data_IF_614161534382
#
_entry.id   IF_614161534382
#
_cell.length_a   1.000
_cell.length_b   1.000
_cell.length_c   1.000
_cell.angle_alpha   90.00
_cell.angle_beta   90.00
_cell.angle_gamma   90.00
#
_symmetry.space_group_name_H-M   'P 1'
#
loop_
_entity.id
_entity.type
_entity.pdbx_description
1 polymer ?
#
# COMPACT_ATOMS: atom_id res chain seq x y z
N UNK A 1 -20.03 12.58 11.15
CA UNK A 1 -19.90 11.51 9.91
C UNK A 1 -19.24 12.06 8.95
N UNK A 2 -17.93 11.74 8.25
CA UNK A 2 -17.32 12.39 7.21
C UNK A 2 -18.48 12.80 5.96
N UNK A 3 -18.25 13.94 5.33
CA UNK A 3 -18.48 13.54 3.71
C UNK A 3 -17.83 12.93 2.92
N UNK A 4 -19.65 12.55 1.59
CA UNK A 4 -18.47 12.10 0.63
C UNK A 4 -17.51 12.85 0.05
N UNK A 5 -17.25 14.10 0.30
CA UNK A 5 -16.42 14.97 -0.26
C UNK A 5 -15.23 14.72 0.79
N UNK A 6 -14.95 13.99 2.19
CA UNK A 6 -13.93 14.23 2.69
C UNK A 6 -13.32 12.72 2.25
N UNK A 7 -14.10 11.89 2.11
CA UNK A 7 -13.35 10.37 1.77
C UNK A 7 -12.98 10.41 -0.21
N UNK A 8 -13.59 11.52 -0.38
CA UNK A 8 -12.55 11.69 -2.24
C UNK A 8 -11.73 11.96 -1.38
N UNK A 9 -11.47 13.44 -0.91
CA UNK A 9 -10.33 14.31 -0.38
C UNK A 9 -9.15 13.34 0.09
N UNK A 10 -9.47 12.40 0.74
CA UNK A 10 -8.51 11.29 1.34
C UNK A 10 -7.85 10.85 0.26
N UNK A 11 -9.02 9.73 -0.59
CA UNK A 11 -8.39 9.03 -1.58
C UNK A 11 -7.46 9.82 -2.73
N UNK A 12 -7.94 10.86 -2.58
CA UNK A 12 -7.03 11.48 -3.93
C UNK A 12 -5.97 11.94 -3.05
N UNK A 13 -5.74 12.44 -1.84
CA UNK A 13 -4.56 12.54 -0.70
C UNK A 13 -3.62 11.23 -1.17
N UNK A 14 -4.19 10.23 -0.69
CA UNK A 14 -3.50 8.64 -1.15
C UNK A 14 -3.06 8.52 -2.65
N UNK A 15 -3.81 8.40 -3.14
CA UNK A 15 -3.42 8.62 -4.78
C UNK A 15 -2.07 8.93 -5.01
N UNK A 16 -2.23 10.80 -4.86
CA UNK A 16 -1.17 12.03 -4.90
C UNK A 16 0.10 11.43 -3.99
N UNK A 17 -0.06 11.24 -2.54
CA UNK A 17 1.02 10.83 -2.24
C UNK A 17 1.90 9.49 -2.23
N UNK A 18 1.21 8.22 -2.83
CA UNK A 18 1.57 7.14 -3.47
C UNK A 18 2.35 7.21 -4.67
N UNK A 19 1.69 8.42 -5.53
CA UNK A 19 2.32 8.42 -6.74
C UNK A 19 3.79 9.31 -6.34
N UNK A 20 4.09 10.05 -5.55
CA UNK A 20 4.43 11.26 -5.36
C UNK A 20 5.71 9.91 -4.85
N UNK A 21 5.81 9.56 -4.16
CA UNK A 21 6.53 8.52 -3.36
C UNK A 21 7.16 7.60 -4.31
N UNK A 22 6.77 7.05 -4.74
CA UNK A 22 7.12 6.21 -5.87
C UNK A 22 7.75 6.74 -6.63
N UNK A 23 7.62 7.72 -7.80
CA UNK A 23 8.69 8.81 -8.03
C UNK A 23 9.57 9.05 -7.67
N UNK A 24 9.75 9.55 -6.41
CA UNK A 24 10.54 9.99 -5.68
C UNK A 24 12.06 8.78 -5.15
N UNK A 25 11.08 7.83 -4.86
CA UNK A 25 12.33 6.80 -4.51
C UNK A 25 12.34 5.89 -6.09
N UNK A 26 11.95 5.91 -7.10
CA UNK A 26 11.95 5.24 -8.33
C UNK A 26 13.21 5.82 -8.99
N UNK A 27 13.54 7.44 -8.44
CA UNK A 27 15.14 8.07 -8.94
C UNK A 27 16.10 7.70 -8.31
N UNK A 28 15.87 7.14 -7.32
CA UNK A 28 16.90 5.91 -6.33
C UNK A 28 17.15 4.67 -6.46
N UNK A 29 16.40 3.89 -7.08
CA UNK A 29 15.76 2.52 -7.20
C UNK A 29 17.16 1.65 -7.39
N UNK A 30 17.39 0.94 -6.28
CA UNK A 30 18.98 -0.02 -6.54
C UNK A 30 20.18 0.29 -6.47
N UNK A 31 20.01 2.15 -5.76
CA UNK A 31 21.26 2.50 -5.53
C UNK A 31 21.03 2.34 -3.59
N UNK A 32 22.60 2.01 -3.39
CA UNK A 32 22.55 1.45 -1.72
C UNK A 32 22.61 2.76 -1.02
N UNK A 33 22.46 2.51 0.37
CA UNK A 33 22.36 3.76 0.83
C UNK A 33 23.56 4.52 1.06
N UNK A 34 24.65 4.00 1.20
CA UNK A 34 25.86 4.83 1.11
C UNK A 34 26.20 5.64 -0.05
N UNK A 35 26.05 4.97 -1.62
CA UNK A 35 25.97 6.21 -2.68
C UNK A 35 24.68 7.10 -3.20
N UNK A 36 23.89 7.15 -1.83
CA UNK A 36 22.72 7.88 -1.90
C UNK A 36 23.27 10.01 -2.31
N UNK A 37 22.71 10.06 -3.68
CA UNK A 37 23.36 11.52 -3.79
C UNK A 37 23.28 12.77 -2.49
N UNK A 38 22.09 12.67 -1.84
CA UNK A 38 21.71 13.60 -0.46
C UNK A 38 20.95 12.50 0.22
N UNK A 39 20.90 13.46 1.77
CA UNK A 39 20.62 13.29 2.95
C UNK A 39 19.80 13.81 3.56
N UNK A 40 18.32 14.09 3.78
CA UNK A 40 17.43 13.11 2.56
C UNK A 40 17.86 13.26 1.05
N UNK A 41 17.28 12.40 0.34
CA UNK A 41 17.15 12.62 -1.53
C UNK A 41 16.56 13.33 -1.84
N UNK A 42 16.97 14.65 -2.37
CA UNK A 42 15.84 15.52 -3.25
C UNK A 42 15.29 15.03 -3.73
N UNK A 43 13.74 15.73 -4.05
CA UNK A 43 12.75 15.48 -4.87
C UNK A 43 13.22 15.66 -6.49
N UNK A 44 12.44 15.15 -7.19
CA UNK A 44 12.91 14.87 -8.60
C UNK A 44 12.61 16.50 -9.49
N UNK A 45 13.41 16.82 -9.67
CA UNK A 45 13.60 18.28 -10.35
C UNK A 45 12.76 18.56 -11.70
N UNK A 46 12.26 17.21 -12.20
CA UNK A 46 11.81 17.58 -13.40
C UNK A 46 10.50 16.64 -13.69
N UNK A 47 10.53 15.93 -14.55
CA UNK A 47 9.12 15.33 -14.77
C UNK A 47 9.38 13.61 -13.35
N UNK A 48 8.86 13.81 -12.54
CA UNK A 48 8.46 12.74 -11.52
C UNK A 48 7.88 11.36 -12.28
N UNK A 49 8.71 10.76 -12.55
CA UNK A 49 8.52 9.17 -13.43
C UNK A 49 7.95 8.14 -12.42
N UNK A 50 6.84 7.82 -12.46
CA UNK A 50 6.31 6.87 -11.65
C UNK A 50 7.30 5.64 -11.95
N UNK A 51 6.77 4.31 -11.15
CA UNK A 51 7.08 2.84 -11.20
C UNK A 51 5.93 2.01 -11.59
N UNK A 52 5.83 0.67 -11.65
CA UNK A 52 4.83 -0.72 -11.34
C UNK A 52 3.98 0.20 -10.02
N UNK A 53 4.18 0.49 -9.22
CA UNK A 53 3.55 0.98 -8.11
C UNK A 53 2.29 1.83 -8.40
N UNK A 54 2.69 2.99 -8.91
CA UNK A 54 1.38 3.93 -9.57
C UNK A 54 0.75 3.25 -10.60
N UNK A 55 1.47 2.79 -11.54
CA UNK A 55 0.55 1.78 -13.00
C UNK A 55 -0.12 0.81 -12.15
N UNK A 56 0.28 -0.31 -11.35
CA UNK A 56 -0.72 -1.48 -10.73
C UNK A 56 -2.21 -0.76 -9.81
N UNK A 57 -1.31 0.06 -9.02
CA UNK A 57 -2.48 0.96 -8.17
C UNK A 57 -3.84 1.71 -9.31
N UNK A 58 -2.93 2.01 -10.51
CA UNK A 58 -4.17 2.48 -11.15
C UNK A 58 -4.79 1.58 -12.04
N UNK A 59 -4.30 0.66 -12.09
CA UNK A 59 -4.94 -1.22 -12.85
C UNK A 59 -6.33 -1.13 -12.01
N UNK A 60 -5.64 -1.31 -10.35
CA UNK A 60 -6.06 -1.89 -9.68
C UNK A 60 -7.48 -0.58 -9.63
N UNK A 61 -7.70 0.60 -9.21
CA UNK A 61 -8.48 1.70 -9.28
C UNK A 61 -9.26 1.51 -10.99
N UNK A 62 -9.46 1.22 -11.86
CA UNK A 62 -9.57 1.73 -13.33
C UNK A 62 -10.40 -0.42 -13.28
N UNK A 63 -9.76 -1.05 -12.24
CA UNK A 63 -10.54 -2.51 -12.32
C UNK A 63 -11.90 -2.51 -11.15
N UNK A 64 -11.49 -1.80 -10.29
CA UNK A 64 -12.87 -1.69 -9.33
C UNK A 64 -13.95 -0.37 -10.06
N UNK A 65 -13.93 0.51 -10.55
CA UNK A 65 -14.71 1.46 -11.45
C UNK A 65 -15.31 0.43 -12.48
N UNK A 66 -14.83 -0.63 -13.22
CA UNK A 66 -14.89 -1.37 -14.21
C UNK A 66 -16.12 -2.24 -13.45
N UNK A 67 -16.03 -2.83 -12.36
CA UNK A 67 -16.78 -3.63 -11.71
C UNK A 67 -18.02 -2.70 -11.10
N UNK A 68 -18.22 -1.75 -11.22
CA UNK A 68 -18.75 -0.84 -10.41
C UNK A 68 -20.02 -0.77 -9.65
N UNK A 69 -21.08 -1.40 -8.89
CA UNK A 69 -21.91 -1.39 -8.30
C UNK A 69 -22.37 -3.16 -7.58
N UNK A 70 -21.51 -3.42 -8.06
CA UNK A 70 -21.23 -5.32 -7.80
C UNK A 70 -20.06 -5.91 -7.22
N UNK A 71 -19.75 -4.94 -6.45
CA UNK A 71 -18.53 -5.36 -5.50
C UNK A 71 -18.51 -6.41 -4.62
N UNK A 72 -19.50 -6.38 -4.17
CA UNK A 72 -19.91 -8.04 -3.81
C UNK A 72 -20.37 -9.08 -4.38
N UNK A 73 -19.71 -8.73 -5.90
CA UNK A 73 -19.22 -10.22 -6.43
C UNK A 73 -18.33 -10.90 -6.46
N UNK A 74 -17.48 -12.09 -6.15
CA UNK A 74 -15.95 -12.41 -6.15
C UNK A 74 -15.57 -12.56 -7.17
N UNK A 75 -16.60 -13.39 -8.29
CA UNK A 75 -16.15 -13.63 -9.85
C UNK A 75 -15.88 -12.16 -9.96
N UNK A 76 -17.16 -11.72 -10.57
CA UNK A 76 -17.02 -10.33 -11.27
C UNK A 76 -15.67 -9.62 -10.66
N UNK A 77 -15.25 -8.91 -9.55
CA UNK A 77 -14.18 -8.14 -9.19
C UNK A 77 -12.94 -9.27 -9.31
N UNK A 78 -12.61 -10.41 -8.97
CA UNK A 78 -11.04 -11.23 -9.32
C UNK A 78 -10.87 -11.37 -11.09
N UNK A 79 -12.39 -11.52 -11.55
CA UNK A 79 -11.98 -11.13 -13.25
C UNK A 79 -11.54 -9.27 -13.81
N UNK A 80 -12.37 -8.88 -13.26
CA UNK A 80 -11.71 -7.60 -13.37
C UNK A 80 -10.47 -6.89 -13.13
N UNK A 81 -10.02 -7.45 -12.04
CA UNK A 81 -9.00 -6.90 -11.61
C UNK A 81 -7.52 -8.26 -12.39
N UNK A 82 -8.10 -8.94 -12.75
CA UNK A 82 -7.30 -9.88 -13.17
C UNK A 82 -7.04 -9.59 -15.11
N UNK A 83 -7.96 -8.71 -15.55
CA UNK A 83 -8.20 -8.19 -17.08
C UNK A 83 -7.15 -6.67 -16.56
N UNK A 84 -7.69 -5.85 -15.80
CA UNK A 84 -6.66 -5.00 -15.60
C UNK A 84 -5.30 -5.24 -15.52
N UNK A 85 -4.84 -5.84 -15.15
CA UNK A 85 -3.08 -6.25 -14.69
C UNK A 85 -2.63 -7.24 -15.93
N UNK A 86 -3.54 -7.90 -16.59
CA UNK A 86 -3.44 -8.43 -17.99
C UNK A 86 -2.88 -7.23 -18.99
N UNK A 87 -3.85 -6.46 -19.06
CA UNK A 87 -3.95 -5.12 -20.11
C UNK A 87 -2.65 -4.36 -19.76
N UNK A 88 -2.14 -4.19 -18.41
CA UNK A 88 -1.08 -3.50 -17.48
C UNK A 88 0.19 -4.12 -17.98
N UNK A 89 0.35 -5.75 -17.78
CA UNK A 89 1.34 -6.24 -18.17
C UNK A 89 2.02 -6.06 -19.80
N UNK A 90 1.12 -5.86 -20.69
CA UNK A 90 1.78 -5.62 -21.93
C UNK A 90 2.03 -4.45 -22.56
N UNK A 91 1.33 -3.38 -21.37
CA UNK A 91 1.35 -2.01 -21.58
C UNK A 91 2.60 -1.23 -21.60
N UNK A 92 3.24 -0.27 -23.19
CA UNK A 92 4.64 -0.03 -23.12
C UNK A 92 5.75 0.62 -21.99
N UNK A 93 4.11 0.81 -21.20
CA UNK A 93 4.95 1.99 -20.08
C UNK A 93 5.56 0.88 -18.55
N UNK A 94 5.16 -0.22 -18.71
CA UNK A 94 5.65 -1.27 -17.93
C UNK A 94 7.41 -2.03 -18.51
N UNK A 95 8.04 -1.06 -18.18
CA UNK A 95 9.34 -1.08 -18.15
C UNK A 95 10.22 -0.70 -17.41
N UNK A 96 9.65 -0.43 -15.94
CA UNK A 96 10.25 -0.10 -15.18
C UNK A 96 10.29 -0.48 -13.98
N UNK A 97 11.25 -1.43 -13.74
CA UNK A 97 11.74 -2.85 -12.82
C UNK A 97 10.45 -3.82 -11.91
N UNK A 98 9.20 -4.17 -12.60
CA UNK A 98 8.43 -4.87 -12.56
C UNK A 98 9.17 -5.86 -11.71
N UNK A 99 8.40 -6.41 -10.46
CA UNK A 99 9.16 -7.96 -9.53
C UNK A 99 8.74 -9.15 -10.59
N UNK A 100 9.55 -10.09 -10.40
CA UNK A 100 9.53 -11.13 -10.98
C UNK A 100 8.60 -12.25 -10.86
N UNK A 101 7.93 -11.75 -9.37
CA UNK A 101 6.69 -12.48 -8.78
C UNK A 101 5.14 -12.31 -9.51
N UNK A 102 5.56 -11.01 -9.67
CA UNK A 102 4.15 -10.18 -10.25
C UNK A 102 4.18 -10.82 -11.69
N UNK A 103 4.94 -10.33 -12.38
CA UNK A 103 5.18 -11.12 -13.95
C UNK A 103 4.76 -12.19 -14.25
N UNK A 104 5.14 -13.20 -13.45
CA UNK A 104 5.34 -14.86 -13.35
C UNK A 104 4.28 -14.97 -13.26
N UNK A 105 3.13 -14.38 -12.30
CA UNK A 105 2.10 -14.77 -11.89
C UNK A 105 1.11 -14.19 -12.78
N UNK A 106 0.94 -13.40 -13.14
CA UNK A 106 0.24 -12.86 -14.50
C UNK A 106 0.31 -13.26 -15.85
N UNK A 107 1.92 -14.04 -16.41
CA UNK A 107 1.94 -14.92 -17.12
C UNK A 107 1.28 -15.98 -17.35
N UNK A 108 0.66 -16.47 -16.06
CA UNK A 108 0.52 -18.08 -16.15
C UNK A 108 -1.12 -17.59 -15.73
N UNK A 109 -1.59 -16.73 -15.48
CA UNK A 109 -3.02 -16.34 -15.87
C UNK A 109 -3.48 -16.17 -16.76
N UNK A 110 -2.02 -15.39 -17.63
CA UNK A 110 -2.30 -15.06 -19.33
C UNK A 110 -2.58 -16.24 -19.91
N UNK A 111 -2.29 -17.68 -19.91
CA UNK A 111 -2.31 -18.68 -19.87
C UNK A 111 -3.35 -20.09 -19.36
N UNK A 112 -4.57 -19.13 -18.85
CA UNK A 112 -5.97 -19.74 -18.47
C UNK A 112 -5.56 -20.74 -17.03
N UNK A 113 -4.08 -20.72 -16.54
CA UNK A 113 -4.44 -21.27 -14.94
C UNK A 113 -4.93 -20.06 -14.11
N UNK A 114 -6.08 -21.01 -13.34
CA UNK A 114 -6.50 -20.03 -11.85
C UNK A 114 -5.67 -19.92 -10.93
N UNK A 115 -6.15 -18.52 -10.24
CA UNK A 115 -4.98 -17.93 -9.46
C UNK A 115 -4.64 -18.91 -8.34
N UNK A 116 -5.85 -19.58 -8.08
CA UNK A 116 -5.93 -20.45 -6.90
C UNK A 116 -4.96 -22.23 -7.23
N UNK A 117 -4.90 -22.23 -8.31
CA UNK A 117 -4.47 -23.43 -8.76
C UNK A 117 -2.73 -23.57 -8.27
N UNK A 118 -2.12 -25.10 -8.24
CA UNK A 118 -0.51 -24.94 -8.14
C UNK A 118 -0.04 -24.26 -9.55
N UNK A 119 -0.33 -24.31 -10.44
CA UNK A 119 0.21 -23.87 -11.96
C UNK A 119 -0.29 -22.27 -12.02
N UNK A 120 -0.85 -21.94 -11.43
CA UNK A 120 -1.65 -20.16 -11.08
C UNK A 120 -0.45 -19.61 -10.34
N UNK A 121 -1.19 -18.14 -9.74
CA UNK A 121 -0.15 -17.40 -8.67
C UNK A 121 0.78 -17.43 -8.28
N UNK A 122 1.86 -17.42 -8.43
CA UNK A 122 3.24 -17.68 -7.53
C UNK A 122 3.25 -17.60 -5.94
N UNK A 123 3.92 -18.98 -4.83
CA UNK A 123 3.66 -18.45 -3.67
C UNK A 123 4.92 -17.76 -3.54
N UNK A 124 5.15 -16.26 -3.41
CA UNK A 124 5.75 -16.00 -3.14
C UNK A 124 5.44 -14.35 -2.36
N UNK A 125 6.20 -13.69 -1.12
CA UNK A 125 5.93 -12.61 -0.62
C UNK A 125 6.23 -11.27 -0.34
N UNK A 126 6.47 -10.97 -1.50
CA UNK A 126 7.30 -9.94 -2.58
C UNK A 126 6.25 -8.42 -2.19
N UNK A 127 6.67 -7.26 -2.07
CA UNK A 127 5.97 -6.25 -1.75
C UNK A 127 4.68 -5.66 -2.61
N UNK A 128 4.65 -6.60 -4.03
CA UNK A 128 3.79 -5.95 -4.77
C UNK A 128 2.48 -5.90 -4.51
N UNK A 129 2.26 -6.85 -3.73
CA UNK A 129 1.17 -6.67 -3.39
C UNK A 129 0.29 -5.97 -2.28
N UNK A 130 1.31 -5.20 -1.63
CA UNK A 130 1.13 -3.85 -0.88
C UNK A 130 1.12 -2.54 -1.46
N UNK A 131 2.17 -2.33 -2.08
CA UNK A 131 2.27 -1.05 -2.97
C UNK A 131 1.47 -0.58 -3.54
N UNK A 132 0.44 -1.24 -3.64
CA UNK A 132 -0.71 -0.61 -4.61
C UNK A 132 -2.06 -0.71 -4.38
N UNK A 133 -2.04 -0.48 -2.85
CA UNK A 133 -3.37 -1.25 -2.31
C UNK A 133 -4.79 0.09 -2.02
N UNK A 134 -4.06 1.27 -2.30
CA UNK A 134 -4.67 2.55 -1.71
C UNK A 134 -6.29 2.35 -2.05
N UNK A 135 -6.77 1.88 -3.76
CA UNK A 135 -8.01 1.73 -3.84
C UNK A 135 -8.86 0.39 -3.11
N UNK A 136 -8.25 -0.41 -3.22
CA UNK A 136 -8.96 -1.57 -2.15
C UNK A 136 -9.24 -1.20 -0.77
N UNK A 137 -8.58 -0.65 -0.22
CA UNK A 137 -8.28 -0.06 1.44
C UNK A 137 -9.51 0.69 1.45
N UNK A 138 -9.91 1.49 0.67
CA UNK A 138 -10.87 2.71 1.13
C UNK A 138 -12.39 1.94 0.01
N UNK A 139 -12.44 0.82 -0.13
CA UNK A 139 -14.07 0.05 -0.66
C UNK A 139 -14.91 0.10 0.81
N UNK A 140 -16.36 -0.21 -0.01
CA UNK A 140 -16.92 -0.15 1.32
C UNK A 140 -16.85 -1.23 2.35
N UNK A 141 -17.37 -0.98 4.11
CA UNK A 141 -17.16 -2.23 5.04
C UNK A 141 -17.37 -3.66 4.89
N UNK A 142 -18.78 -3.79 3.81
CA UNK A 142 -18.87 -5.10 3.76
C UNK A 142 -17.27 -6.39 2.69
N UNK A 143 -17.08 -5.31 2.02
CA UNK A 143 -16.00 -5.71 0.74
C UNK A 143 -14.73 -5.62 1.38
N UNK A 144 -14.20 -4.47 1.72
CA UNK A 144 -12.90 -4.30 1.46
C UNK A 144 -11.97 -5.21 1.71
N UNK A 145 -11.60 -6.51 3.13
CA UNK A 145 -11.19 -7.15 2.87
C UNK A 145 -11.35 -8.23 2.49
N UNK A 146 -12.25 -8.92 1.48
CA UNK A 146 -11.83 -9.32 0.39
C UNK A 146 -11.45 -8.82 -0.72
N UNK A 147 -11.84 -8.01 -1.05
CA UNK A 147 -11.14 -6.98 -2.66
C UNK A 147 -9.56 -7.07 -2.12
N UNK A 148 -9.32 -6.41 -1.04
CA UNK A 148 -7.77 -6.51 -0.80
C UNK A 148 -6.45 -7.83 -0.57
N UNK A 149 -7.63 -8.70 -0.27
CA UNK A 149 -7.06 -10.32 -0.41
C UNK A 149 -6.97 -10.72 -1.41
N UNK A 150 -7.94 -10.39 -2.51
CA UNK A 150 -7.88 -10.58 -3.99
C UNK A 150 -7.04 -9.97 -4.87
N UNK A 151 -7.18 -8.66 -4.56
CA UNK A 151 -5.91 -8.41 -5.62
C UNK A 151 -4.75 -8.41 -5.04
N UNK A 152 -4.30 -9.35 -3.46
CA UNK A 152 -3.28 -9.22 -3.57
C UNK A 152 -2.47 -11.08 -4.05
N UNK A 153 -3.49 -12.04 -3.40
CA UNK A 153 -3.42 -13.43 -4.19
C UNK A 153 -3.49 -13.54 -5.62
N UNK A 154 -4.00 -12.42 -6.42
CA UNK A 154 -4.12 -12.87 -7.75
C UNK A 154 -2.53 -12.50 -8.35
N UNK A 155 -1.58 -12.32 -7.77
CA UNK A 155 -0.03 -12.06 -7.88
C UNK A 155 0.83 -12.37 -7.04
N UNK A 156 0.56 -12.33 -5.77
CA UNK A 156 1.23 -12.87 -4.75
C UNK A 156 0.66 -13.80 -3.45
N UNK A 157 0.28 -15.20 -3.88
CA UNK A 157 -0.40 -16.43 -3.26
C UNK A 157 0.30 -16.76 -2.01
N UNK A 158 0.86 -15.44 -1.26
CA UNK A 158 1.08 -15.97 0.02
C UNK A 158 0.78 -15.77 1.26
N UNK A 159 0.39 -16.67 2.30
CA UNK A 159 -0.06 -15.97 3.32
C UNK A 159 0.59 -15.02 3.91
N UNK A 160 1.79 -14.26 3.90
CA UNK A 160 2.39 -13.10 4.34
C UNK A 160 2.10 -11.94 3.34
N UNK A 161 2.09 -12.43 2.33
CA UNK A 161 1.33 -11.35 1.15
C UNK A 161 0.00 -10.97 1.71
N UNK A 162 -1.17 -11.66 2.01
CA UNK A 162 -2.35 -11.57 2.01
C UNK A 162 -2.41 -10.88 3.54
N UNK A 163 -1.66 -11.29 4.31
CA UNK A 163 -2.15 -10.92 5.82
C UNK A 163 -1.47 -9.23 5.91
N UNK A 164 0.10 -8.76 5.31
CA UNK A 164 0.07 -7.75 5.60
C UNK A 164 -0.60 -6.95 4.34
N UNK A 165 -1.47 -7.09 3.54
CA UNK A 165 -2.21 -6.28 2.67
C UNK A 165 -3.62 -5.79 3.30
N UNK A 166 -4.04 -7.03 3.95
CA UNK A 166 -4.70 -6.80 5.48
C UNK A 166 -4.72 -5.49 5.61
N UNK A 167 -3.35 -6.06 6.61
CA UNK A 167 -3.19 -4.98 7.56
C UNK A 167 -2.72 -3.38 7.43
N UNK A 168 -2.22 -3.53 6.11
CA UNK A 168 -1.78 -1.88 5.58
C UNK A 168 -2.84 -1.66 5.18
N UNK A 169 -4.23 -2.35 4.74
CA UNK A 169 -5.13 -1.63 4.20
C UNK A 169 -6.05 -1.65 5.63
N UNK A 170 -6.11 -1.78 7.20
CA UNK A 170 -6.63 -1.55 7.96
C UNK A 170 -5.82 -0.03 8.11
N UNK A 171 -4.94 0.06 8.37
CA UNK A 171 -4.16 1.19 8.72
C UNK A 171 -4.49 2.59 7.55
N UNK A 172 -4.86 1.74 6.39
CA UNK A 172 -4.74 3.09 5.60
C UNK A 172 -6.76 3.76 5.36
N UNK A 173 -7.22 2.78 6.02
CA UNK A 173 -8.68 2.93 6.35
C UNK A 173 -8.63 3.76 7.61
N UNK A 174 -8.14 3.35 8.67
CA UNK A 174 -8.31 4.05 10.05
C UNK A 174 -7.36 5.22 9.67
N UNK A 175 -6.60 5.56 9.19
CA UNK A 175 -5.42 6.62 9.26
C UNK A 175 -6.01 7.78 9.80
N UNK A 176 -7.20 8.35 9.78
CA UNK A 176 -7.64 9.99 10.08
C UNK A 176 -7.61 9.20 11.52
N UNK A 177 -8.05 8.66 12.35
CA UNK A 177 -8.00 7.93 13.49
C UNK A 177 -6.76 7.71 14.55
N UNK A 178 -5.68 7.03 13.68
CA UNK A 178 -4.89 6.78 14.45
C UNK A 178 -3.32 7.23 13.91
N UNK A 179 -3.57 8.26 13.69
CA UNK A 179 -2.37 9.67 13.19
C UNK A 179 -1.50 9.80 14.07
N UNK A 180 0.00 9.19 13.98
CA UNK A 180 1.28 8.88 14.77
C UNK A 180 1.09 7.89 15.36
N UNK A 181 0.39 6.52 15.09
CA UNK A 181 0.05 5.71 15.82
C UNK A 181 -0.28 4.45 15.38
N UNK A 182 0.41 4.63 13.98
CA UNK A 182 0.31 3.08 12.41
C UNK A 182 0.78 2.11 13.37
N UNK A 183 1.76 1.98 13.65
CA UNK A 183 2.78 0.91 13.93
C UNK A 183 2.29 0.23 15.21
N UNK A 184 1.46 0.65 16.58
CA UNK A 184 0.85 0.37 17.29
C UNK A 184 -0.30 -0.20 17.15
N UNK A 185 -1.28 0.33 15.96
CA UNK A 185 -2.43 -0.09 15.44
C UNK A 185 -2.32 -1.33 14.77
N UNK A 186 -1.28 -1.32 13.89
CA UNK A 186 -1.07 -2.38 12.95
C UNK A 186 -0.20 -3.83 13.60
N UNK A 187 0.20 -3.69 15.08
CA UNK A 187 0.86 -4.83 15.65
C UNK A 187 -0.99 -5.58 16.54
N UNK A 188 -1.48 -4.46 17.46
CA UNK A 188 -2.73 -4.65 17.78
C UNK A 188 -3.89 -5.41 17.22
N UNK A 189 -3.91 -5.13 15.77
CA UNK A 189 -4.94 -5.75 14.38
C UNK A 189 -4.02 -7.44 14.31
N UNK A 190 -2.26 -7.25 14.24
CA UNK A 190 -1.96 -8.36 13.58
C UNK A 190 -2.18 -9.27 14.95
N UNK A 191 -2.14 -8.84 16.17
CA UNK A 191 -1.97 -9.53 17.26
C UNK A 191 -3.55 -9.95 17.67
N UNK A 192 -4.78 -9.48 17.18
CA UNK A 192 -6.15 -10.12 17.19
C UNK A 192 -6.30 -11.12 16.58
N UNK A 193 -5.54 -11.04 15.00
CA UNK A 193 -5.38 -11.94 13.83
C UNK A 193 -5.24 -13.14 14.70
N UNK A 194 -3.91 -13.09 15.24
CA UNK A 194 -3.35 -14.38 16.00
C UNK A 194 -3.70 -15.14 17.01
N UNK A 195 -4.03 -14.34 18.03
CA UNK A 195 -5.34 -14.79 19.09
C UNK A 195 -6.54 -15.28 18.72
N UNK A 196 -6.94 -14.80 17.79
CA UNK A 196 -8.45 -15.38 17.05
C UNK A 196 -9.40 -14.61 17.53
N UNK A 197 -8.87 -13.45 17.84
CA UNK A 197 -10.09 -12.46 18.17
C UNK A 197 -10.57 -11.35 17.08
N UNK A 198 -10.10 -11.53 15.80
CA UNK A 198 -9.45 -10.35 14.88
C UNK A 198 -11.30 -10.43 13.87
N UNK A 199 -12.13 -9.52 14.22
CA UNK A 199 -13.47 -9.76 13.50
C UNK A 199 -13.01 -10.33 11.70
N UNK A 200 -11.81 -9.90 11.08
CA UNK A 200 -11.39 -10.59 9.74
C UNK A 200 -12.14 -12.31 9.79
N UNK A 201 -11.70 -13.01 10.99
CA UNK A 201 -11.57 -14.09 11.02
C UNK A 201 -13.11 -14.60 11.12
N UNK A 202 -13.69 -14.10 10.78
CA UNK A 202 -15.56 -14.06 10.64
C UNK A 202 -16.23 -13.11 9.49
N UNK A 203 -15.50 -12.48 8.78
CA UNK A 203 -15.67 -11.79 7.63
C UNK A 203 -16.23 -12.67 6.44
N UNK A 204 -17.21 -12.68 6.43
CA UNK A 204 -18.15 -14.05 4.98
C UNK A 204 -17.17 -13.46 4.10
N UNK A 205 -17.29 -12.33 3.64
CA UNK A 205 -16.69 -11.99 2.21
C UNK A 205 -15.37 -12.30 1.82
N UNK A 206 -14.47 -11.89 3.15
CA UNK A 206 -13.60 -12.73 3.17
C UNK A 206 -12.67 -14.13 3.02
N UNK A 207 -13.66 -14.88 3.95
CA UNK A 207 -13.30 -16.34 4.12
C UNK A 207 -13.90 -16.69 2.67
N UNK A 208 -14.88 -16.70 2.04
CA UNK A 208 -15.35 -16.73 0.90
C UNK A 208 -14.69 -16.34 -0.50
N UNK A 209 -13.47 -15.52 -0.29
CA UNK A 209 -12.71 -14.82 -1.36
C UNK A 209 -11.42 -15.83 -1.58
N UNK A 210 -11.16 -16.48 0.28
CA UNK A 210 -10.06 -17.18 -0.06
C UNK A 210 -10.04 -18.61 0.71
N UNK A 211 -11.64 -18.89 0.47
CA UNK A 211 -11.91 -20.63 0.56
C UNK A 211 -10.95 -21.12 -0.93
N UNK A 212 -11.37 -20.66 -2.49
CA UNK A 212 -10.82 -21.53 -3.32
C UNK A 212 -9.02 -22.14 -2.75
N UNK A 213 -8.01 -21.08 -1.95
CA UNK A 213 -6.87 -21.52 -1.87
C UNK A 213 -6.83 -22.26 -0.67
N UNK A 214 -7.82 -22.33 0.41
CA UNK A 214 -7.62 -23.22 1.75
C UNK A 214 -9.12 -22.94 2.58
N UNK A 215 -9.48 -24.27 3.13
CA UNK A 215 -10.52 -24.55 3.65
C UNK A 215 -10.29 -23.51 5.14
N UNK A 216 -8.61 -23.40 5.53
CA UNK A 216 -8.31 -22.77 7.03
C UNK A 216 -8.33 -21.54 6.63
N UNK A 217 -9.15 -20.29 6.33
CA UNK A 217 -8.59 -18.79 6.54
C UNK A 217 -8.33 -18.64 7.42
N UNK A 218 -8.78 -18.77 8.56
CA UNK A 218 -7.99 -18.06 9.60
C UNK A 218 -6.69 -18.84 9.96
N UNK A 219 -6.77 -19.52 9.75
CA UNK A 219 -5.14 -20.11 10.04
C UNK A 219 -4.27 -19.78 9.22
N UNK A 220 -4.53 -19.56 8.10
CA UNK A 220 -3.51 -19.66 6.79
C UNK A 220 -3.43 -17.46 7.51
N UNK A 221 -4.24 -17.04 7.63
CA UNK A 221 -3.91 -15.58 7.90
C UNK A 221 -3.39 -15.24 9.55
N UNK A 222 -3.55 -16.33 10.15
CA UNK A 222 -2.59 -15.82 11.14
C UNK A 222 -1.31 -16.28 11.22
N UNK A 223 -0.72 -17.31 10.48
CA UNK A 223 0.45 -18.28 9.85
C UNK A 223 1.19 -16.96 9.41
N UNK A 224 0.48 -16.29 8.44
CA UNK A 224 1.07 -15.13 7.41
C UNK A 224 1.70 -13.99 8.28
N UNK A 225 0.65 -13.55 9.75
CA UNK A 225 1.03 -12.65 10.36
C UNK A 225 2.51 -12.68 11.44
N UNK A 226 2.49 -14.52 12.16
CA UNK A 226 3.23 -14.76 12.60
C UNK A 226 4.90 -15.16 11.79
N UNK A 227 4.90 -14.82 10.74
CA UNK A 227 6.00 -15.12 9.83
C UNK A 227 6.39 -13.80 10.05
N UNK A 228 7.48 -12.94 9.29
CA UNK A 228 8.23 -11.78 9.28
C UNK A 228 7.18 -10.50 9.35
N UNK A 229 5.99 -10.67 9.18
CA UNK A 229 5.40 -9.41 9.29
C UNK A 229 5.17 -9.12 10.71
N UNK A 230 4.85 -10.00 11.93
CA UNK A 230 4.50 -9.17 13.34
C UNK A 230 5.90 -8.77 14.01
N UNK A 231 7.28 -9.45 13.48
CA UNK A 231 8.51 -9.29 14.08
C UNK A 231 8.85 -7.44 13.08
N UNK A 232 8.85 -7.97 12.59
CA UNK A 232 9.02 -6.38 11.53
C UNK A 232 8.41 -4.89 12.06
N UNK A 233 6.92 -5.53 12.33
CA UNK A 233 6.08 -4.46 12.97
C UNK A 233 6.65 -4.06 14.26
N UNK A 234 7.38 -4.84 15.06
CA UNK A 234 7.52 -4.52 16.51
C UNK A 234 8.84 -4.02 16.74
N UNK A 235 9.49 -4.08 15.40
CA UNK A 235 11.11 -4.18 14.86
C UNK A 235 10.73 -2.40 14.45
N UNK A 236 9.96 -2.17 14.22
CA UNK A 236 9.63 -1.42 13.87
C UNK A 236 9.49 -0.14 14.73
N UNK A 237 7.92 -0.12 15.10
CA UNK A 237 7.80 0.07 16.50
C UNK A 237 9.50 0.56 17.96
N UNK A 238 10.21 -0.25 17.75
CA UNK A 238 11.13 -0.04 18.32
C UNK A 238 12.29 0.88 17.70
N UNK A 239 12.93 0.98 16.51
CA UNK A 239 13.31 1.93 15.58
C UNK A 239 12.31 3.07 15.92
N UNK A 240 10.93 3.18 15.93
CA UNK A 240 9.85 4.38 16.06
C UNK A 240 11.01 5.46 17.47
N UNK A 241 10.80 4.07 18.43
CA UNK A 241 10.79 4.93 20.01
C UNK A 241 12.34 5.20 19.91
N UNK A 242 13.65 5.00 19.13
CA UNK A 242 14.95 5.00 19.48
C UNK A 242 14.99 6.55 18.54
N UNK A 243 14.23 6.72 17.41
CA UNK A 243 14.65 7.72 16.48
C UNK A 243 13.26 9.19 17.32
N UNK A 244 13.00 8.96 18.34
CA UNK A 244 11.78 9.88 18.83
C UNK A 244 13.39 10.75 20.06
N UNK A 245 14.07 9.65 20.50
CA UNK A 245 15.78 10.86 20.99
C UNK A 245 16.21 11.49 20.03
N UNK A 246 15.79 11.30 19.05
CA UNK A 246 16.77 11.87 17.36
C UNK A 246 15.76 13.05 17.22
N UNK A 247 16.85 13.82 16.31
CA UNK A 247 16.17 14.81 15.38
C UNK A 247 15.85 14.57 13.43
N UNK A 248 15.53 14.67 12.86
CA UNK A 248 15.51 13.99 11.49
C UNK A 248 16.40 14.30 10.52
N UNK A 249 17.80 15.31 10.98
CA UNK A 249 18.64 15.08 10.05
C UNK A 249 19.42 13.97 10.50
N UNK A 250 19.22 13.05 11.48
CA UNK A 250 20.37 11.99 12.55
C UNK A 250 19.49 10.68 12.47
N UNK A 251 18.11 10.69 11.57
CA UNK A 251 17.28 9.50 11.31
C UNK A 251 18.14 8.28 10.86
N UNK A 252 19.04 8.63 9.42
CA UNK A 252 19.26 7.38 9.39
C UNK A 252 18.37 6.60 8.06
N UNK A 253 19.01 5.70 7.56
CA UNK A 253 18.14 4.79 6.46
C UNK A 253 17.22 4.21 7.66
N UNK A 254 15.19 4.46 7.15
CA UNK A 254 14.38 3.93 7.55
C UNK A 254 14.64 2.06 7.66
N UNK A 255 15.04 1.43 6.80
CA UNK A 255 14.93 0.23 6.92
C UNK A 255 16.00 -0.81 7.91
N UNK A 256 16.66 0.15 8.49
CA UNK A 256 17.81 -0.01 9.54
C UNK A 256 17.26 -0.81 10.82
N UNK A 257 17.00 -2.10 11.13
CA UNK A 257 17.14 -2.61 12.47
C UNK A 257 15.55 -3.30 11.63
N UNK A 258 15.19 -3.80 10.68
CA UNK A 258 13.46 -3.67 10.40
C UNK A 258 13.43 -4.54 9.22
N UNK A 259 14.21 -4.55 7.76
CA UNK A 259 14.02 -4.59 6.71
C UNK A 259 13.83 -3.89 5.43
N UNK A 260 14.72 -4.65 4.61
CA UNK A 260 15.05 -3.53 3.34
C UNK A 260 13.80 -3.36 2.00
N UNK A 261 12.11 -3.95 2.68
CA UNK A 261 10.93 -3.95 1.56
C UNK A 261 10.90 -4.45 0.62
N UNK A 262 11.78 -5.37 0.11
CA UNK A 262 11.62 -6.40 -1.04
C UNK A 262 10.22 -7.19 -1.12
N UNK A 263 10.16 -7.47 0.77
CA UNK A 263 8.61 -8.10 1.12
C UNK A 263 7.76 -7.50 1.70
N UNK A 264 6.96 -8.72 1.41
CA UNK A 264 5.39 -7.58 2.18
C UNK A 264 5.24 -7.05 3.63
N UNK A 265 5.90 -7.35 4.57
CA UNK A 265 6.11 -7.39 5.73
C UNK A 265 6.62 -6.21 6.41
N UNK A 266 8.33 -5.85 6.14
CA UNK A 266 8.90 -5.35 6.24
C UNK A 266 8.42 -3.88 5.62
N UNK A 267 8.29 -4.27 3.95
CA UNK A 267 7.65 -2.55 2.98
C UNK A 267 6.62 -2.34 3.92
N UNK A 268 5.66 -3.16 4.58
CA UNK A 268 4.61 -2.61 5.60
C UNK A 268 4.96 -1.78 7.00
N UNK A 269 5.83 -2.27 7.37
CA UNK A 269 6.33 -1.91 8.49
C UNK A 269 7.03 -0.09 8.76
N UNK A 270 8.10 -0.52 7.40
CA UNK A 270 8.87 0.61 7.45
C UNK A 270 7.91 2.03 6.77
N UNK A 271 6.91 1.68 6.05
CA UNK A 271 5.78 2.52 5.39
C UNK A 271 5.24 3.27 6.47
N UNK A 272 4.60 2.31 7.71
CA UNK A 272 3.88 2.86 8.65
C UNK A 272 5.00 3.53 9.82
N UNK A 273 6.26 3.16 10.08
CA UNK A 273 7.21 3.91 10.77
C UNK A 273 7.13 5.44 9.90
N UNK A 274 7.48 5.33 8.65
CA UNK A 274 7.53 6.95 8.23
C UNK A 274 6.35 7.55 8.12
N UNK A 275 5.14 6.98 8.04
CA UNK A 275 3.96 7.59 8.45
C UNK A 275 3.85 8.13 9.78
N UNK A 276 3.82 7.48 10.66
CA UNK A 276 4.24 7.95 12.18
C UNK A 276 5.10 9.37 12.43
N UNK A 277 6.08 8.83 11.94
CA UNK A 277 7.03 10.33 11.92
C UNK A 277 6.85 11.37 11.24
N UNK A 278 5.44 11.60 9.98
CA UNK A 278 4.80 12.12 9.53
C UNK A 278 3.57 12.91 10.15
N UNK A 279 2.84 12.07 10.60
CA UNK A 279 1.71 12.10 11.44
C UNK A 279 1.31 12.61 12.74
N UNK A 280 0.68 12.65 13.47
CA UNK A 280 0.46 13.01 15.15
C UNK A 280 -0.73 13.64 15.19
N UNK A 281 -1.56 12.94 16.54
CA UNK A 281 -2.71 13.06 16.93
C UNK A 281 -2.86 14.31 17.20
N UNK A 282 -4.07 14.91 17.34
CA UNK A 282 -4.86 15.78 17.69
C UNK A 282 -4.19 17.07 16.81
N UNK A 283 -3.75 18.39 17.85
CA UNK A 283 -3.28 19.13 17.49
C UNK A 283 -1.88 19.54 17.31
N UNK A 284 -1.02 18.37 17.64
CA UNK A 284 0.79 18.02 18.08
C UNK A 284 1.07 17.55 16.86
N UNK A 285 2.81 18.64 16.71
CA UNK A 285 3.13 18.55 15.30
C UNK A 285 4.21 17.21 15.54
N UNK A 286 4.13 16.83 14.09
CA UNK A 286 4.68 15.63 13.82
C UNK A 286 6.14 15.88 13.58
N UNK A 287 7.32 15.03 14.05
CA UNK A 287 9.23 15.41 13.49
C UNK A 287 8.96 15.78 12.05
N UNK A 288 8.42 15.10 11.04
CA UNK A 288 8.32 15.39 9.72
C UNK A 288 6.59 16.10 9.35
N UNK A 289 7.10 16.57 8.42
CA UNK A 289 5.66 16.51 7.49
C UNK A 289 6.06 15.83 6.17
N UNK A 290 4.57 15.57 5.18
CA UNK A 290 4.49 14.49 4.53
C UNK A 290 5.29 14.60 3.36
N UNK A 291 6.27 15.60 3.07
CA UNK A 291 7.09 16.14 2.50
C UNK A 291 8.50 16.12 2.28
N UNK A 292 8.89 15.91 3.51
CA UNK A 292 9.81 15.60 4.15
C UNK A 292 10.11 14.16 4.41
N UNK A 293 9.26 13.23 4.63
CA UNK A 293 8.89 12.02 5.17
C UNK A 293 9.04 11.33 3.50
N UNK A 294 8.32 11.69 2.81
CA UNK A 294 8.98 10.67 1.32
C UNK A 294 10.33 11.10 0.69
N UNK A 295 10.48 12.16 1.08
CA UNK A 295 12.27 12.39 0.88
C UNK A 295 12.97 11.30 1.72
N UNK A 296 12.64 10.68 3.46
CA UNK A 296 13.33 10.28 4.29
C UNK A 296 12.84 8.65 3.90
N UNK A 297 11.31 8.48 3.22
CA UNK A 297 11.39 7.38 2.57
C UNK A 297 12.01 6.48 1.60
N UNK A 298 12.43 7.71 0.79
CA UNK A 298 13.24 7.26 -0.61
C UNK A 298 14.78 7.63 -0.38
N UNK A 299 15.16 7.58 0.82
CA UNK A 299 16.35 7.56 1.27
C UNK A 299 17.09 5.93 1.80
N UNK A 300 16.71 5.24 0.83
CA UNK A 300 16.80 4.04 1.65
C UNK A 300 17.66 2.85 1.75
N UNK A 301 18.03 1.87 1.97
CA UNK A 301 19.05 0.76 1.11
C UNK A 301 18.38 -0.09 0.50
N UNK A 302 16.93 0.09 0.73
CA UNK A 302 15.85 -0.98 0.04
C UNK A 302 14.96 -0.87 -1.05
N UNK A 303 13.96 -1.28 -1.07
CA UNK A 303 13.05 -1.40 -2.06
C UNK A 303 12.08 0.70 -1.92
N UNK A 304 13.14 1.50 -2.42
CA UNK A 304 12.62 2.85 -1.71
C UNK A 304 11.24 2.96 -2.59
N UNK A 305 11.12 2.77 -3.83
CA UNK A 305 10.11 3.13 -4.04
C UNK A 305 8.48 2.78 -3.78
N UNK A 306 8.46 1.48 -3.44
CA UNK A 306 7.33 0.94 -2.43
C UNK A 306 7.41 1.50 -1.18
N UNK A 307 8.83 1.62 -0.24
CA UNK A 307 8.30 1.93 0.65
C UNK A 307 7.81 3.27 0.82
N UNK A 308 8.41 4.28 0.19
CA UNK A 308 7.49 5.51 0.02
C UNK A 308 6.20 5.70 -0.51
N UNK A 309 6.24 4.88 -1.58
CA UNK A 309 4.49 4.79 -1.93
C UNK A 309 3.36 4.36 -1.04
N UNK A 310 3.93 3.20 -0.38
CA UNK A 310 3.15 3.11 1.11
C UNK A 310 3.27 4.07 2.06
N UNK A 311 4.25 4.61 2.31
CA UNK A 311 4.10 5.87 3.63
C UNK A 311 3.53 7.03 2.94
N UNK A 312 3.35 7.08 1.61
CA UNK A 312 2.66 8.15 1.30
C UNK A 312 1.09 8.15 0.74
N UNK A 313 0.85 6.95 0.36
CA UNK A 313 -0.50 6.20 0.86
C UNK A 313 -1.36 6.52 1.98
N UNK A 314 0.04 6.28 2.92
CA UNK A 314 -1.33 6.41 4.73
C UNK A 314 -0.88 7.66 4.93
N UNK A 315 0.24 8.66 4.80
CA UNK A 315 -0.23 9.73 5.32
C UNK A 315 -0.80 10.63 4.44
N UNK A 316 -1.02 10.09 2.99
CA UNK A 316 -2.02 10.92 2.17
C UNK A 316 -3.70 10.73 2.58
N UNK A 317 -4.01 9.27 3.34
CA UNK A 317 -5.38 8.55 3.85
C UNK A 317 -5.65 9.46 5.18
N UNK A 318 -4.41 9.96 5.90
CA UNK A 318 -5.02 10.81 7.06
C UNK A 318 -5.04 11.47 7.15
N UNK A 319 -5.66 12.46 5.65
CA UNK A 319 -5.61 14.35 5.60
C UNK A 319 -6.77 14.04 4.72
N UNK A 320 -8.02 14.84 5.09
CA UNK A 320 -9.61 14.34 4.50
C UNK A 320 -9.49 16.39 4.16
N UNK A 321 -8.55 17.03 3.87
CA UNK A 321 -8.50 18.60 3.37
C UNK A 321 -7.93 18.13 1.91
N UNK A 322 -8.31 18.74 0.54
CA UNK A 322 -7.83 18.10 -0.39
C UNK A 322 -6.82 18.91 -0.85
N UNK A 323 -6.24 19.96 -0.20
CA UNK A 323 -4.72 20.33 -0.02
C UNK A 323 -3.56 20.16 0.31
N UNK A 324 -4.01 19.44 1.28
CA UNK A 324 -2.78 19.01 2.27
C UNK A 324 -1.29 19.13 2.02
N UNK A 325 -1.07 18.51 0.27
CA UNK A 325 0.03 17.70 -0.03
C UNK A 325 0.78 19.30 -1.08
N UNK A 326 0.05 20.23 -0.86
CA UNK A 326 0.08 21.49 -1.14
C UNK A 326 0.98 22.53 -0.35
N UNK A 327 0.00 22.20 1.05
CA UNK A 327 0.22 22.65 2.14
C UNK A 327 1.42 22.35 2.55
N UNK A 328 2.48 21.34 2.32
CA UNK A 328 3.25 20.95 2.70
C UNK A 328 4.32 21.05 1.39
N UNK A 329 4.31 22.25 0.72
CA UNK A 329 4.96 22.82 -0.31
C UNK A 329 5.62 21.14 -1.40
N UNK A 330 4.34 19.95 -1.69
CA UNK A 330 4.43 18.99 -2.62
C UNK A 330 3.74 19.47 -3.74
N UNK A 331 4.26 19.67 -5.00
CA UNK A 331 3.95 20.06 -6.11
C UNK A 331 4.43 19.21 -7.20
N UNK A 332 4.20 17.76 -6.92
CA UNK A 332 4.50 16.66 -8.28
C UNK A 332 4.07 16.79 -9.26
N UNK A 333 5.06 16.76 -10.38
CA UNK A 333 4.91 17.00 -12.12
C UNK A 333 4.89 15.79 -12.77
N UNK A 334 4.02 14.75 -12.69
CA UNK A 334 3.87 13.47 -13.31
C UNK A 334 3.80 13.33 -14.74
N UNK A 335 4.23 12.30 -15.04
CA UNK A 335 4.22 12.35 -16.48
C UNK A 335 2.44 12.58 -17.48
N UNK A 336 2.18 13.10 -18.51
CA UNK A 336 0.66 13.60 -19.17
C UNK A 336 -0.04 12.81 -19.00
N UNK A 337 0.42 11.22 -19.17
CA UNK A 337 -0.48 10.31 -18.91
C UNK A 337 -1.23 10.29 -17.53
N UNK A 338 -0.69 10.14 -16.65
CA UNK A 338 -0.40 9.51 -15.06
C UNK A 338 -0.91 11.00 -14.45
N UNK A 339 -0.53 11.95 -14.85
CA UNK A 339 -1.53 13.37 -14.32
C UNK A 339 -2.28 13.64 -14.56
N UNK A 340 -3.17 12.76 -15.76
CA UNK A 340 -4.50 13.33 -16.32
C UNK A 340 -5.31 11.69 -14.97
N UNK A 341 -4.88 10.70 -15.07
CA UNK A 341 -5.27 9.64 -14.48
C UNK A 341 -5.46 9.69 -12.91
N UNK A 342 -4.47 10.58 -11.93
CA UNK A 342 -4.46 10.64 -11.27
C UNK A 342 -5.44 11.72 -10.33
N UNK A 343 -5.72 12.66 -11.37
CA UNK A 343 -6.64 13.85 -10.97
C UNK A 343 -8.04 13.24 -11.13
N UNK A 344 -8.12 12.44 -12.23
CA UNK A 344 -9.45 11.84 -12.70
C UNK A 344 -9.73 10.59 -11.58
N UNK A 345 -9.14 10.09 -11.48
CA UNK A 345 -9.46 8.47 -10.40
C UNK A 345 -9.98 8.76 -9.33
N UNK A 346 -10.12 10.47 -8.10
CA UNK A 346 -10.74 10.06 -7.12
C UNK A 346 -12.43 10.85 -7.28
N UNK A 347 -12.76 11.39 -9.02
CA UNK A 347 -14.11 11.15 -9.31
C UNK A 347 -15.49 10.02 -9.92
N UNK A 348 -14.06 9.47 -10.49
CA UNK A 348 -14.54 8.00 -11.37
C UNK A 348 -14.33 6.85 -9.70
N UNK A 349 -14.08 7.07 -8.98
CA UNK A 349 -14.04 6.28 -7.78
C UNK A 349 -15.35 6.06 -6.90
N UNK A 350 -16.46 6.94 -7.22
CA UNK A 350 -17.84 6.81 -6.35
C UNK A 350 -18.24 6.45 -6.41
N UNK A 351 -18.19 5.47 -6.94
CA UNK A 351 -18.95 3.63 -7.01
C UNK A 351 -18.54 2.94 -6.35
N UNK A 352 -17.39 2.87 -5.95
CA UNK A 352 -16.43 1.96 -4.92
C UNK A 352 -16.03 3.18 -3.58
N UNK A 353 -15.84 3.70 -3.56
CA UNK A 353 -15.61 4.92 -2.53
C UNK A 353 -16.76 4.22 -0.84
N UNK A 354 -16.02 4.08 -0.16
CA UNK A 354 -16.79 4.02 1.12
C UNK A 354 -17.56 5.01 2.07
N UNK A 355 -18.30 5.33 1.86
CA UNK A 355 -19.00 7.19 2.76
C UNK A 355 -18.73 6.83 4.37
N UNK A 356 -19.03 5.74 4.47
CA UNK A 356 -18.48 5.23 6.15
C UNK A 356 -16.92 4.92 6.65
N UNK A 357 -15.87 5.22 6.07
CA UNK A 357 -14.99 4.66 6.00
C UNK A 357 -13.67 5.61 7.07
N UNK A 358 -14.47 6.83 7.94
CA UNK A 358 -13.10 8.12 8.80
C UNK A 358 -13.29 8.08 9.85
#
# INVERSE_FOLDING_TARGET
>A
MPTRTATQARYRNALIGLAAGDAWGYQVEFRKYANMPAYPVRAPKKIWRISDDTQMTLALHDALVDVGGHLDDIDTVTKAITARFLEWQVDRDNNRAPGATCMGSLTRLRHGARWHDSAGALPRPGCGAVMRLAPAALCPQPVWRGITALQAVLTHKHPRAIASALVLADAIRSATTVRGHFLEHAIAVSMQVVSGESPWLRDEFLLRALSPMTSDVPGMLAAGVKDVLLDALLDAYVVKQELATLTPPEYGDPCVGIGEGWESGSATAVGLLVADMATAPGRRRAPLNGREALGWAATSNGDSDSIASIAGAVIGAAHTGSSYWAGVKMAPRFEPRYAKALRSAPGAAAGFLDDSAA
#
